data_IF_130005435527
#
_entry.id   IF_130005435527
#
_cell.length_a   1.000
_cell.length_b   1.000
_cell.length_c   1.000
_cell.angle_alpha   90.00
_cell.angle_beta   90.00
_cell.angle_gamma   90.00
#
_symmetry.space_group_name_H-M   'P 1'
#
loop_
_entity.id
_entity.type
_entity.pdbx_description
1 polymer ?
#
# COMPACT_ATOMS: atom_id res chain seq x y z
N UNK A 1 1.87 3.57 9.14
CA UNK A 1 2.34 4.91 8.41
C UNK A 1 3.47 4.96 7.75
N UNK A 2 3.63 5.01 5.95
CA UNK A 2 4.82 4.54 5.86
C UNK A 2 5.68 6.10 5.74
N UNK A 3 6.93 6.17 5.85
CA UNK A 3 7.78 7.45 6.69
C UNK A 3 7.88 8.04 5.33
N UNK A 4 7.48 7.94 4.22
CA UNK A 4 7.32 9.06 2.99
C UNK A 4 6.12 9.47 3.43
N UNK A 5 4.95 9.05 3.90
CA UNK A 5 3.60 10.01 4.15
C UNK A 5 4.38 10.88 5.47
N UNK A 6 5.01 10.94 6.07
CA UNK A 6 5.28 11.62 7.50
C UNK A 6 6.31 13.00 6.59
N UNK A 7 6.59 12.75 5.22
CA UNK A 7 7.94 13.45 4.43
C UNK A 7 6.79 14.25 3.43
N UNK A 8 5.67 14.00 3.23
CA UNK A 8 4.75 15.04 2.62
C UNK A 8 4.12 15.85 3.41
N UNK A 9 3.72 15.13 4.48
CA UNK A 9 3.26 15.93 5.46
C UNK A 9 3.98 17.18 5.91
N UNK A 10 5.40 17.07 6.20
CA UNK A 10 6.29 18.35 6.81
C UNK A 10 6.47 18.99 5.68
N UNK A 11 7.14 18.38 4.08
CA UNK A 11 7.18 19.39 3.42
C UNK A 11 6.35 19.99 2.46
N UNK A 12 5.65 21.34 2.59
CA UNK A 12 4.42 22.29 2.09
C UNK A 12 4.62 22.43 0.58
N UNK A 13 6.01 22.23 -0.05
CA UNK A 13 5.23 21.72 -1.85
C UNK A 13 5.77 20.69 -2.35
N UNK A 14 4.23 19.97 -2.88
CA UNK A 14 3.93 18.50 -3.37
C UNK A 14 4.11 18.82 -4.64
N UNK A 15 4.12 20.29 -4.73
CA UNK A 15 4.51 20.22 -6.85
C UNK A 15 5.82 19.40 -7.14
N UNK A 16 6.61 19.31 -6.20
CA UNK A 16 7.88 18.37 -6.59
C UNK A 16 7.49 16.92 -5.88
N UNK A 17 6.65 16.68 -5.53
CA UNK A 17 6.58 15.15 -5.01
C UNK A 17 6.91 13.88 -5.64
N UNK A 18 6.57 14.26 -6.71
CA UNK A 18 7.06 13.23 -7.89
C UNK A 18 8.61 13.26 -8.28
N UNK A 19 9.87 14.54 -8.26
CA UNK A 19 10.76 14.50 -7.71
C UNK A 19 11.68 13.66 -6.42
N UNK A 20 10.75 13.64 -5.45
CA UNK A 20 10.81 13.89 -4.32
C UNK A 20 10.64 11.96 -3.83
N UNK A 21 9.40 11.48 -4.44
CA UNK A 21 9.03 10.21 -4.13
C UNK A 21 9.37 9.16 -5.98
N UNK A 22 10.27 9.62 -6.57
CA UNK A 22 10.68 9.23 -7.85
C UNK A 22 11.50 8.11 -7.20
N UNK A 23 10.44 6.81 -6.64
CA UNK A 23 11.53 5.37 -6.28
C UNK A 23 11.66 4.74 -7.68
N UNK A 24 12.60 3.87 -7.75
CA UNK A 24 12.90 2.45 -8.77
C UNK A 24 11.37 1.92 -8.83
N UNK A 25 11.49 1.10 -9.86
CA UNK A 25 10.14 -0.08 -9.74
C UNK A 25 10.18 -0.88 -9.16
N UNK A 26 11.71 -1.59 -8.84
CA UNK A 26 12.40 -2.55 -7.96
C UNK A 26 11.86 -2.26 -6.14
N UNK A 27 12.06 -0.74 -6.26
CA UNK A 27 12.15 -0.52 -4.23
C UNK A 27 10.02 -0.92 -4.35
N UNK A 28 9.13 -0.86 -4.96
CA UNK A 28 7.78 -0.65 -4.86
C UNK A 28 7.25 -2.55 -5.32
N UNK A 29 7.89 -2.82 -5.74
CA UNK A 29 7.72 -4.48 -6.68
C UNK A 29 7.22 -5.26 -5.09
N UNK A 30 8.00 -5.58 -3.83
CA UNK A 30 8.14 -6.52 -2.92
C UNK A 30 6.57 -5.69 -2.01
N UNK A 31 6.03 -4.14 -2.19
CA UNK A 31 5.16 -4.12 -1.56
C UNK A 31 3.95 -3.83 -2.53
N UNK A 32 4.08 -3.87 -3.88
CA UNK A 32 2.88 -4.68 -4.59
C UNK A 32 2.62 -5.99 -4.80
N UNK A 33 3.68 -6.47 -4.49
CA UNK A 33 3.38 -8.15 -4.60
C UNK A 33 2.46 -8.68 -3.64
N UNK A 34 3.40 -8.40 -2.26
CA UNK A 34 2.42 -8.42 -0.88
C UNK A 34 1.37 -7.77 -1.13
N UNK A 35 0.77 -6.63 -1.15
CA UNK A 35 -0.41 -6.39 -1.39
C UNK A 35 -1.17 -7.44 -2.06
N UNK A 36 -0.93 -7.55 -3.47
CA UNK A 36 -1.76 -8.60 -4.61
C UNK A 36 -2.03 -9.62 -3.39
N UNK A 37 -0.94 -10.17 -2.69
CA UNK A 37 -1.22 -11.89 -2.07
C UNK A 37 -2.20 -11.79 -1.03
N UNK A 38 -2.06 -10.74 -0.55
CA UNK A 38 -3.31 -10.04 0.63
C UNK A 38 -4.93 -10.06 0.18
N UNK A 39 -4.69 -9.52 -1.11
CA UNK A 39 -5.83 -9.27 -1.75
C UNK A 39 -6.30 -10.32 -2.43
N UNK A 40 -5.43 -11.39 -2.45
CA UNK A 40 -5.84 -13.16 -2.94
C UNK A 40 -6.17 -13.80 -2.03
N UNK A 41 -5.89 -13.54 -0.72
CA UNK A 41 -6.37 -14.50 0.68
C UNK A 41 -7.50 -13.91 1.06
N UNK A 42 -7.37 -12.08 0.67
CA UNK A 42 -9.39 -11.86 1.07
C UNK A 42 -10.21 -12.69 0.16
N UNK A 43 -9.98 -12.46 -1.06
CA UNK A 43 -10.94 -13.16 -2.48
C UNK A 43 -10.77 -14.17 -2.08
N UNK A 44 -9.93 -14.97 -1.75
CA UNK A 44 -10.03 -16.83 -1.92
C UNK A 44 -10.47 -17.23 -0.41
N UNK A 45 -10.45 -16.34 0.68
CA UNK A 45 -11.24 -16.73 1.86
C UNK A 45 -12.51 -16.97 1.87
N UNK A 46 -12.77 -18.33 2.41
CA UNK A 46 -14.40 -18.78 2.25
C UNK A 46 -15.31 -17.74 3.27
N UNK A 47 -16.08 -17.01 2.54
CA UNK A 47 -17.23 -16.30 3.76
C UNK A 47 -17.54 -17.16 4.65
N UNK A 48 -17.07 -16.72 5.61
CA UNK A 48 -17.19 -17.48 6.84
C UNK A 48 -19.04 -17.07 7.18
N UNK A 49 -19.81 -17.89 6.81
CA UNK A 49 -21.36 -17.87 6.96
C UNK A 49 -21.41 -18.14 8.44
N UNK A 50 -20.93 -18.33 9.44
CA UNK A 50 -20.96 -18.07 11.13
C UNK A 50 -22.89 -17.30 10.80
N UNK A 51 -23.69 -18.42 10.57
CA UNK A 51 -25.05 -17.85 10.65
C UNK A 51 -25.47 -18.00 12.20
N UNK A 52 -25.75 -17.20 12.76
CA UNK A 52 -26.16 -17.42 14.40
C UNK A 52 -27.45 -17.81 14.27
N UNK A 53 -27.80 -18.82 15.24
CA UNK A 53 -29.06 -19.33 15.15
C UNK A 53 -30.20 -19.04 16.06
#
# INVERSE_FOLDING_TARGET
MHQLFRLVLGQRDLSRAGDLFSLDDSEIEDCLSQALEEIKVISCSPVSTSLPK
#
